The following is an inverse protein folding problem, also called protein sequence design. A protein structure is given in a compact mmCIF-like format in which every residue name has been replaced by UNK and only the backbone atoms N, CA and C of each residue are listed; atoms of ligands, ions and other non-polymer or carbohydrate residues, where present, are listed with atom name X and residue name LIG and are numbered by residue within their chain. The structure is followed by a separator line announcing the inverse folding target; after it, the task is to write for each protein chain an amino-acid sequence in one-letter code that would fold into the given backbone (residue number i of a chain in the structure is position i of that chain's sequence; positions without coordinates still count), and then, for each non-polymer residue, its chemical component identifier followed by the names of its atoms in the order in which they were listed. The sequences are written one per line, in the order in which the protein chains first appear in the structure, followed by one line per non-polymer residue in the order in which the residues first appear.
data_IF_538896918759
#
_entry.id   IF_538896918759
#
_cell.length_a   1.000
_cell.length_b   1.000
_cell.length_c   1.000
_cell.angle_alpha   90.00
_cell.angle_beta   90.00
_cell.angle_gamma   90.00
#
_symmetry.space_group_name_H-M   'P 1'
#
loop_
_entity.id
_entity.type
_entity.pdbx_description
1 polymer ?
#
# COMPACT_ATOMS: atom_id res chain seq x y z
N UNK A 1 7.92 -71.74 23.25
CA UNK A 1 9.29 -72.09 22.83
C UNK A 1 9.60 -71.27 21.53
N UNK A 2 10.11 -69.94 21.50
CA UNK A 2 10.18 -69.02 22.97
C UNK A 2 11.03 -69.74 23.43
N UNK A 3 12.42 -68.76 24.04
CA UNK A 3 12.45 -67.41 24.07
C UNK A 3 13.60 -66.06 23.05
N UNK A 4 13.49 -65.25 23.78
CA UNK A 4 14.36 -63.89 23.37
C UNK A 4 15.89 -64.14 24.06
N UNK A 5 16.40 -63.06 23.85
CA UNK A 5 16.94 -61.56 23.47
C UNK A 5 17.96 -61.61 23.22
N UNK A 6 18.50 -60.21 22.63
CA UNK A 6 18.22 -58.80 22.20
C UNK A 6 18.92 -58.31 21.10
N UNK A 7 18.90 -57.34 20.40
CA UNK A 7 19.33 -55.78 21.07
C UNK A 7 19.74 -54.41 20.47
N UNK A 8 19.52 -53.34 20.99
CA UNK A 8 20.25 -52.01 20.52
C UNK A 8 20.47 -51.75 19.34
N UNK A 9 20.11 -50.54 18.87
CA UNK A 9 20.24 -49.89 17.68
C UNK A 9 19.84 -48.45 17.44
N UNK A 10 19.39 -47.61 18.33
CA UNK A 10 19.09 -46.41 18.35
C UNK A 10 19.89 -45.37 18.28
N UNK A 11 19.65 -45.06 16.44
CA UNK A 11 20.41 -43.59 15.79
C UNK A 11 19.48 -42.66 15.94
N UNK A 12 19.72 -41.59 16.93
CA UNK A 12 19.45 -40.60 17.01
C UNK A 12 19.91 -39.21 15.78
N UNK A 13 18.73 -39.49 14.81
CA UNK A 13 19.47 -38.81 13.15
C UNK A 13 19.13 -36.89 14.19
N UNK A 14 20.26 -36.56 14.65
CA UNK A 14 19.97 -34.81 15.03
C UNK A 14 20.59 -34.08 13.56
N UNK A 15 19.49 -33.70 12.85
CA UNK A 15 19.32 -32.77 11.99
C UNK A 15 19.61 -31.73 12.73
N UNK A 16 20.80 -30.69 12.17
CA UNK A 16 20.85 -29.31 12.88
C UNK A 16 19.04 -28.41 12.53
N UNK A 17 19.30 -27.47 13.74
CA UNK A 17 17.62 -26.49 13.04
C UNK A 17 18.93 -25.76 11.74
N UNK A 18 18.06 -25.54 11.03
CA UNK A 18 18.51 -24.84 9.42
C UNK A 18 17.82 -23.15 9.89
N UNK A 19 18.66 -22.20 10.37
CA UNK A 19 18.52 -20.92 10.09
C UNK A 19 18.42 -20.34 9.14
N UNK A 20 17.35 -20.21 8.14
CA UNK A 20 17.41 -19.95 7.01
C UNK A 20 16.45 -19.03 6.69
N UNK A 21 16.52 -17.76 6.85
CA UNK A 21 15.01 -16.94 5.86
C UNK A 21 15.65 -17.13 4.96
N UNK A 22 14.74 -17.50 3.61
CA UNK A 22 14.66 -17.70 2.50
C UNK A 22 14.05 -16.42 2.10
N UNK A 23 14.63 -15.63 1.31
CA UNK A 23 14.48 -15.06 0.32
C UNK A 23 13.86 -15.45 -0.70
N UNK A 24 12.02 -15.67 -0.47
CA UNK A 24 11.02 -16.17 -1.60
C UNK A 24 11.48 -15.18 -2.73
N UNK A 25 11.96 -15.05 -3.53
CA UNK A 25 12.17 -14.18 -4.25
C UNK A 25 10.30 -14.39 -5.27
N UNK A 26 9.66 -12.68 -5.46
CA UNK A 26 8.67 -12.90 -6.39
C UNK A 26 8.70 -13.82 -7.33
N UNK A 27 7.54 -14.21 -7.81
CA UNK A 27 7.62 -15.28 -9.65
C UNK A 27 7.82 -14.67 -10.63
N UNK A 28 8.71 -14.91 -11.58
CA UNK A 28 9.53 -14.21 -12.43
C UNK A 28 8.90 -13.54 -13.93
N UNK A 29 7.15 -13.62 -13.85
CA UNK A 29 6.41 -13.05 -14.49
C UNK A 29 5.52 -12.10 -13.94
N UNK A 30 6.14 -11.27 -13.09
CA UNK A 30 5.25 -9.86 -13.00
C UNK A 30 6.63 -9.09 -12.30
N UNK A 31 6.13 -7.91 -13.46
CA UNK A 31 7.09 -6.31 -13.15
C UNK A 31 7.59 -6.20 -11.68
N UNK A 32 8.91 -5.67 -11.26
CA UNK A 32 9.12 -5.86 -9.48
C UNK A 32 8.54 -4.57 -9.03
N UNK A 33 8.58 -4.92 -7.57
CA UNK A 33 8.13 -3.71 -6.91
C UNK A 33 8.83 -2.68 -6.81
N UNK A 34 8.57 -1.42 -7.30
CA UNK A 34 9.11 0.04 -7.22
C UNK A 34 9.55 0.25 -5.68
N UNK A 35 8.98 0.24 -4.81
CA UNK A 35 8.92 0.68 -3.69
C UNK A 35 8.23 -0.46 -2.38
N UNK A 36 9.20 -0.64 -1.44
CA UNK A 36 8.74 -1.79 -0.57
C UNK A 36 9.18 -1.03 0.14
N UNK A 37 8.66 -1.18 1.78
CA UNK A 37 8.36 -1.24 3.21
C UNK A 37 7.91 -2.10 4.16
N UNK A 38 8.28 -1.83 5.43
CA UNK A 38 7.64 -2.67 6.48
C UNK A 38 7.31 -1.68 7.67
N UNK A 39 6.15 -2.34 8.15
CA UNK A 39 5.62 -1.71 9.60
C UNK A 39 5.58 -3.02 10.26
N UNK A 40 5.53 -2.35 11.39
CA UNK A 40 5.49 -3.14 12.90
C UNK A 40 4.18 -3.51 13.18
N UNK A 41 3.85 -3.84 14.63
CA UNK A 41 2.98 -3.98 14.95
C UNK A 41 2.18 -3.05 15.76
N UNK A 42 3.26 -1.84 15.56
CA UNK A 42 3.13 -0.46 16.66
C UNK A 42 2.32 0.27 14.65
N UNK A 43 2.61 0.28 13.59
CA UNK A 43 2.62 0.65 12.45
C UNK A 43 3.72 2.02 12.19
N UNK A 44 5.15 1.26 13.25
CA UNK A 44 5.98 2.35 12.63
C UNK A 44 6.90 1.70 11.48
N UNK A 45 7.02 3.07 10.64
CA UNK A 45 8.24 2.01 9.51
C UNK A 45 9.51 1.66 9.79
N UNK A 46 9.86 0.36 9.95
CA UNK A 46 11.14 0.12 10.38
C UNK A 46 12.05 -0.58 9.07
N UNK A 47 11.62 -0.65 8.03
CA UNK A 47 12.57 -0.72 7.15
C UNK A 47 11.83 -0.50 5.54
N UNK A 48 12.70 -0.18 4.69
CA UNK A 48 12.64 0.23 3.65
C UNK A 48 14.05 -0.29 2.18
N UNK A 49 12.84 -0.30 1.28
CA UNK A 49 13.84 -1.19 0.14
C UNK A 49 15.17 0.25 -0.16
N UNK A 50 16.08 -0.34 -1.21
CA UNK A 50 17.14 0.35 -1.98
C UNK A 50 16.53 1.12 -2.52
N UNK A 51 15.65 0.75 -3.34
CA UNK A 51 15.59 1.93 -4.50
C UNK A 51 14.27 3.11 -3.90
N UNK A 52 14.04 3.07 -2.32
CA UNK A 52 12.94 4.34 -2.44
C UNK A 52 13.85 5.13 -2.03
N UNK A 53 14.68 5.88 -1.77
CA UNK A 53 15.45 7.30 -1.89
C UNK A 53 15.35 7.85 -3.32
N UNK A 54 15.99 6.53 -4.35
CA UNK A 54 15.84 7.10 -5.88
C UNK A 54 14.22 7.53 -6.43
N UNK A 55 13.36 6.40 -5.95
CA UNK A 55 11.56 6.87 -6.23
C UNK A 55 11.52 7.97 -5.29
N UNK A 56 11.77 8.20 -4.33
CA UNK A 56 11.52 9.66 -3.32
C UNK A 56 11.66 10.87 -4.25
N UNK A 57 12.95 10.99 -4.49
CA UNK A 57 13.95 11.60 -4.94
C UNK A 57 13.24 12.43 -6.61
N UNK A 58 12.84 11.21 -7.65
CA UNK A 58 12.11 11.32 -8.87
C UNK A 58 10.50 11.56 -8.40
N UNK A 59 10.21 11.62 -7.16
CA UNK A 59 8.59 12.03 -7.43
C UNK A 59 8.41 13.12 -5.78
N UNK A 60 8.99 13.65 -5.62
CA UNK A 60 8.95 14.46 -4.76
C UNK A 60 8.40 14.12 -3.46
N UNK A 61 8.72 13.01 -2.72
CA UNK A 61 8.78 12.20 -1.88
C UNK A 61 9.72 12.27 -0.76
N UNK A 62 9.70 11.61 0.33
CA UNK A 62 10.01 11.77 1.27
C UNK A 62 11.34 10.68 1.73
N UNK A 63 12.95 10.63 1.32
CA UNK A 63 13.62 9.87 1.48
C UNK A 63 13.36 9.22 3.35
N UNK A 64 14.49 7.81 3.21
CA UNK A 64 14.04 6.93 3.75
C UNK A 64 14.51 7.38 5.58
N UNK A 65 15.41 8.48 6.02
CA UNK A 65 15.64 8.79 7.02
C UNK A 65 14.84 9.68 7.72
N UNK A 66 13.66 10.02 6.84
CA UNK A 66 12.82 11.23 7.10
C UNK A 66 11.55 10.25 7.00
N UNK A 67 11.11 8.99 7.30
CA UNK A 67 10.22 7.68 7.22
C UNK A 67 10.41 6.85 8.25
N UNK A 68 11.75 6.64 8.47
CA UNK A 68 11.90 5.56 9.70
C UNK A 68 12.01 5.68 10.72
N UNK A 69 11.57 4.87 11.61
CA UNK A 69 10.83 4.84 13.14
C UNK A 69 10.22 5.75 13.65
N UNK A 70 8.87 6.53 12.33
CA UNK A 70 7.94 6.99 12.43
C UNK A 70 6.59 5.94 12.07
N UNK A 71 5.49 6.63 12.51
CA UNK A 71 4.27 5.78 12.24
C UNK A 71 3.49 6.51 10.67
N UNK A 72 3.11 5.19 10.26
CA UNK A 72 2.35 5.15 8.71
C UNK A 72 1.66 6.41 8.75
N UNK A 73 0.39 6.43 9.73
CA UNK A 73 -0.33 7.51 9.30
C UNK A 73 -0.06 8.92 9.97
N UNK A 74 1.22 9.10 9.90
CA UNK A 74 1.86 10.53 9.99
C UNK A 74 1.77 11.08 8.24
N UNK A 75 1.99 10.02 7.74
CA UNK A 75 1.72 10.12 5.61
C UNK A 75 0.46 10.24 5.21
N UNK A 76 -0.26 9.09 5.59
CA UNK A 76 -1.67 9.19 5.39
C UNK A 76 -2.38 10.48 5.52
N UNK A 77 -3.05 11.11 4.87
CA UNK A 77 -3.72 12.79 5.40
C UNK A 77 -5.18 12.55 4.73
N UNK A 78 -6.44 12.46 5.77
CA UNK A 78 -7.50 12.27 5.94
C UNK A 78 -8.03 10.96 6.61
N UNK A 79 -9.15 11.40 7.20
CA UNK A 79 -9.30 9.77 8.35
C UNK A 79 -9.90 8.66 7.68
N UNK A 80 -11.23 8.77 6.68
CA UNK A 80 -11.24 7.81 5.38
C UNK A 80 -10.21 7.07 5.04
N UNK A 81 -9.29 7.91 4.66
CA UNK A 81 -7.60 7.34 3.99
C UNK A 81 -7.28 5.98 5.02
N UNK A 82 -7.12 7.07 6.16
CA UNK A 82 -6.22 6.12 7.21
C UNK A 82 -7.07 4.83 7.54
N UNK A 83 -8.10 5.27 7.83
CA UNK A 83 -9.39 4.11 8.08
C UNK A 83 -9.61 3.11 7.10
N UNK A 84 -9.07 3.20 6.03
CA UNK A 84 -9.05 2.53 4.53
C UNK A 84 -7.57 1.73 4.64
N UNK A 85 -6.80 2.37 4.96
CA UNK A 85 -5.54 1.42 4.93
C UNK A 85 -5.10 0.66 6.35
N UNK A 86 -6.01 1.20 7.23
CA UNK A 86 -5.89 0.44 8.81
C UNK A 86 -6.54 -1.03 8.46
N UNK A 87 -7.80 -0.95 7.94
CA UNK A 87 -8.94 -2.11 8.00
C UNK A 87 -8.23 -2.92 7.16
N UNK A 88 -7.53 -2.91 5.86
CA UNK A 88 -6.09 -3.64 5.11
C UNK A 88 -5.23 -4.15 5.79
N UNK A 89 -4.60 -3.64 6.68
CA UNK A 89 -3.51 -3.82 7.82
C UNK A 89 -3.90 -4.52 9.10
N UNK A 90 -4.77 -4.84 9.63
CA UNK A 90 -5.52 -5.68 10.41
C UNK A 90 -6.09 -6.64 10.08
N UNK A 91 -6.69 -6.81 8.94
CA UNK A 91 -7.17 -7.97 7.99
C UNK A 91 -5.76 -8.58 7.89
N UNK A 92 -4.73 -8.19 7.36
CA UNK A 92 -3.96 -8.74 7.18
C UNK A 92 -3.13 -9.59 8.25
N UNK A 93 -3.19 -8.87 9.07
CA UNK A 93 -2.54 -9.13 10.77
C UNK A 93 -3.51 -9.81 11.32
N UNK A 94 -4.30 -9.99 11.14
CA UNK A 94 -5.37 -11.24 11.88
C UNK A 94 -5.89 -12.41 11.31
N UNK A 95 -5.69 -12.21 9.63
CA UNK A 95 -6.29 -13.33 9.13
C UNK A 95 -4.78 -13.91 8.25
N UNK A 96 -3.65 -13.86 8.95
CA UNK A 96 -2.44 -14.15 7.70
C UNK A 96 -2.49 -14.48 6.55
N UNK A 97 -3.24 -13.41 5.83
CA UNK A 97 -3.49 -13.58 4.13
C UNK A 97 -3.27 -12.21 3.79
N UNK A 98 -2.14 -12.54 2.66
CA UNK A 98 -1.87 -11.12 2.11
C UNK A 98 -2.86 -10.25 1.13
N UNK A 99 -3.74 -8.85 0.93
CA UNK A 99 -4.07 -8.06 0.77
C UNK A 99 -3.21 -7.31 -0.99
N UNK A 100 -3.91 -7.59 -1.83
CA UNK A 100 -3.52 -6.79 -3.10
C UNK A 100 -4.77 -5.69 -3.15
N UNK A 101 -4.41 -5.01 -3.49
CA UNK A 101 -5.39 -3.89 -4.49
C UNK A 101 -5.02 -3.01 -5.52
N UNK A 102 -5.18 -1.82 -6.38
CA UNK A 102 -5.20 -1.48 -7.43
C UNK A 102 -5.74 0.26 -6.22
N UNK A 103 -5.28 0.89 -6.91
CA UNK A 103 -5.32 2.42 -6.69
C UNK A 103 -4.87 3.36 -7.62
N UNK A 104 -4.91 4.55 -7.45
CA UNK A 104 -4.51 5.84 -7.88
C UNK A 104 -3.57 6.84 -7.45
N UNK A 105 -1.94 7.11 -7.68
CA UNK A 105 -1.53 8.29 -7.10
C UNK A 105 -1.10 9.12 -8.04
N UNK A 106 -2.72 9.44 -8.57
CA UNK A 106 -2.09 10.90 -9.54
C UNK A 106 -1.31 11.97 -9.31
N UNK A 107 -0.45 12.97 -10.21
CA UNK A 107 0.21 13.64 -10.00
C UNK A 107 -0.50 15.11 -10.74
N UNK A 108 -0.54 16.02 -11.02
CA UNK A 108 -1.09 17.34 -11.87
C UNK A 108 -1.28 17.19 -12.84
N UNK A 109 -0.52 16.21 -14.09
CA UNK A 109 -0.41 15.84 -15.21
C UNK A 109 -0.35 14.70 -15.96
N UNK A 110 -0.03 13.50 -14.75
CA UNK A 110 -0.40 11.76 -14.68
C UNK A 110 -1.34 11.28 -13.79
N UNK A 111 -2.52 10.17 -14.62
CA UNK A 111 -3.23 9.51 -13.78
C UNK A 111 -2.59 8.35 -14.00
N UNK A 112 -1.96 7.70 -12.65
CA UNK A 112 -1.15 6.67 -12.11
C UNK A 112 -1.77 5.58 -11.41
N UNK A 113 -1.97 4.38 -12.62
CA UNK A 113 -2.38 3.38 -11.85
C UNK A 113 -1.29 2.41 -10.92
N UNK A 114 -1.53 2.44 -10.08
CA UNK A 114 -0.50 1.14 -8.98
C UNK A 114 -1.45 0.07 -8.06
N UNK A 115 -0.74 -0.69 -8.26
CA UNK A 115 -0.80 -1.82 -7.12
C UNK A 115 0.02 -1.86 -5.80
N UNK A 116 -1.00 -1.90 -4.88
CA UNK A 116 -0.37 -1.93 -3.39
C UNK A 116 -0.57 -3.61 -2.92
N UNK A 117 0.70 -4.45 -2.26
CA UNK A 117 0.52 -5.72 -2.07
C UNK A 117 0.85 -5.59 -0.05
N UNK A 118 -0.13 -5.84 0.22
CA UNK A 118 0.44 -6.07 2.08
C UNK A 118 0.41 -7.89 2.37
N UNK A 119 1.52 -8.01 2.72
CA UNK A 119 1.83 -9.59 3.26
C UNK A 119 2.60 -9.46 4.68
N UNK A 120 1.94 -10.55 5.03
CA UNK A 120 1.74 -11.09 6.62
C UNK A 120 3.55 -11.71 6.53
N UNK A 121 4.50 -10.32 7.89
CA UNK A 121 5.16 -10.92 7.93
C UNK A 121 5.64 -11.92 9.48
N UNK A 122 6.98 -12.41 9.75
CA UNK A 122 6.77 -12.74 11.07
C UNK A 122 6.42 -11.76 12.39
N UNK A 123 6.19 -12.26 13.31
CA UNK A 123 5.32 -11.37 14.41
C UNK A 123 4.91 -9.99 14.10
N UNK A 124 3.65 -9.91 13.39
CA UNK A 124 2.80 -9.04 12.53
C UNK A 124 3.31 -8.09 12.58
N UNK A 125 4.71 -8.07 12.06
CA UNK A 125 4.87 -7.62 10.67
C UNK A 125 4.30 -7.26 9.24
N UNK A 126 3.80 -6.06 8.74
CA UNK A 126 3.61 -6.32 7.68
C UNK A 126 4.90 -6.11 6.33
N UNK A 127 4.85 -6.07 5.30
CA UNK A 127 5.87 -5.98 4.00
C UNK A 127 4.79 -5.11 3.08
N UNK A 128 4.55 -4.08 2.71
CA UNK A 128 3.86 -3.48 1.87
C UNK A 128 4.94 -2.75 0.51
N UNK A 129 4.30 -3.55 -0.63
CA UNK A 129 5.15 -3.63 -1.49
C UNK A 129 4.33 -2.23 -2.64
N UNK A 130 5.03 -2.03 -3.37
CA UNK A 130 4.06 -0.91 -4.83
C UNK A 130 4.75 -0.93 -5.79
N UNK A 131 3.97 -0.83 -6.82
CA UNK A 131 4.57 -0.92 -8.01
C UNK A 131 3.15 0.03 -9.11
N UNK A 132 3.81 0.38 -10.18
CA UNK A 132 3.31 1.07 -11.00
C UNK A 132 2.85 -0.07 -12.32
N UNK A 133 1.67 -0.04 -12.62
CA UNK A 133 0.91 -0.95 -13.26
C UNK A 133 0.68 0.16 -14.80
N UNK A 134 0.26 1.26 -14.76
CA UNK A 134 -0.01 2.34 -16.01
C UNK A 134 -0.13 3.93 -15.45
N UNK A 135 0.88 4.53 -16.21
CA UNK A 135 0.54 5.77 -16.38
C UNK A 135 -0.14 6.28 -17.89
N UNK A 136 -1.04 7.65 -17.62
CA UNK A 136 -1.57 7.98 -18.63
C UNK A 136 -1.73 9.66 -18.61
N UNK A 137 -1.46 10.41 -19.16
CA UNK A 137 -1.50 11.81 -19.36
C UNK A 137 -3.28 12.49 -18.80
N UNK A 138 -3.48 13.31 -18.09
CA UNK A 138 -4.69 14.11 -17.89
C UNK A 138 -4.41 15.31 -17.85
N UNK A 139 -5.83 15.88 -18.46
CA UNK A 139 -6.06 17.55 -18.24
C UNK A 139 -7.71 17.57 -18.30
N UNK A 140 -7.80 18.86 -17.66
CA UNK A 140 -6.82 19.86 -17.27
C UNK A 140 -5.79 19.25 -16.06
N UNK A 141 -4.40 20.10 -15.76
CA UNK A 141 -3.40 20.07 -15.30
C UNK A 141 -3.96 21.16 -13.99
N UNK A 142 -4.20 20.29 -12.89
CA UNK A 142 -4.12 20.90 -11.66
C UNK A 142 -3.74 20.71 -10.54
N UNK A 143 -3.83 21.70 -9.52
CA UNK A 143 -3.09 20.86 -8.03
C UNK A 143 -4.38 20.68 -7.15
N UNK A 144 -4.16 19.80 -6.83
CA UNK A 144 -5.49 19.50 -5.42
C UNK A 144 -4.42 19.53 -4.17
N UNK A 145 -4.97 20.70 -3.27
CA UNK A 145 -4.36 21.05 -2.36
C UNK A 145 -5.55 20.10 -1.12
N UNK A 146 -4.64 19.86 0.36
CA UNK A 146 -5.71 19.06 1.50
C UNK A 146 -6.44 20.29 2.08
N UNK A 147 -7.56 20.15 2.18
CA UNK A 147 -7.94 21.34 3.16
C UNK A 147 -9.40 20.75 4.12
N UNK A 148 -9.27 20.88 5.49
CA UNK A 148 -10.31 20.00 6.22
C UNK A 148 -11.41 20.83 5.97
N UNK A 149 -11.65 21.68 5.91
CA UNK A 149 -13.80 22.04 6.16
C UNK A 149 -14.55 21.14 4.90
N UNK A 150 -15.34 20.52 5.41
CA UNK A 150 -16.60 19.86 4.99
C UNK A 150 -16.84 20.55 3.93
N UNK A 151 -16.58 22.06 3.64
CA UNK A 151 -17.28 22.81 2.42
C UNK A 151 -16.65 22.24 0.80
N UNK A 152 -15.48 21.85 0.89
CA UNK A 152 -14.47 21.66 -0.10
C UNK A 152 -15.27 20.50 -1.00
N UNK A 153 -14.41 20.21 -2.30
CA UNK A 153 -14.97 19.38 -3.30
C UNK A 153 -14.00 17.66 -2.26
N UNK A 154 -15.00 16.71 -2.76
CA UNK A 154 -14.01 15.58 -1.93
C UNK A 154 -13.50 14.60 -3.00
N UNK A 155 -12.44 14.51 -2.96
CA UNK A 155 -11.44 13.34 -4.11
C UNK A 155 -11.30 11.94 -3.22
N UNK A 156 -11.63 11.09 -3.98
CA UNK A 156 -11.14 9.83 -3.46
C UNK A 156 -9.85 9.60 -3.22
N UNK A 157 -9.20 9.07 -1.95
CA UNK A 157 -7.98 8.75 -1.93
C UNK A 157 -7.53 7.57 -2.87
N UNK A 158 -8.13 6.64 -3.24
CA UNK A 158 -7.87 5.56 -3.77
C UNK A 158 -8.15 5.31 -5.40
N UNK A 159 -9.26 5.86 -5.65
CA UNK A 159 -9.39 6.37 -7.21
C UNK A 159 -9.18 7.28 -7.73
N UNK A 160 -9.27 8.54 -7.00
CA UNK A 160 -9.08 9.90 -7.64
C UNK A 160 -9.64 10.43 -8.37
N UNK A 161 -10.93 9.60 -8.68
CA UNK A 161 -12.69 10.69 -8.78
C UNK A 161 -13.10 11.56 -7.58
N UNK A 162 -13.81 12.86 -8.31
CA UNK A 162 -14.25 13.42 -7.69
C UNK A 162 -15.68 13.46 -7.30
N UNK A 163 -16.61 14.10 -6.12
CA UNK A 163 -17.60 14.13 -5.48
C UNK A 163 -18.07 14.99 -6.04
N UNK A 164 -19.16 15.18 -7.29
CA UNK A 164 -19.66 16.37 -7.47
C UNK A 164 -21.31 15.64 -7.11
N UNK A 165 -21.97 16.74 -6.88
CA UNK A 165 -23.40 16.47 -6.59
C UNK A 165 -23.85 15.31 -6.44
N UNK A 166 -23.19 14.61 -5.19
CA UNK A 166 -23.21 13.14 -4.93
C UNK A 166 -22.45 12.08 -5.61
N UNK A 167 -22.58 12.61 -6.90
CA UNK A 167 -21.87 11.43 -7.82
C UNK A 167 -20.11 11.68 -7.83
N UNK A 168 -19.62 10.72 -7.99
CA UNK A 168 -18.09 10.19 -8.46
C UNK A 168 -17.90 9.72 -9.97
N UNK A 169 -17.31 11.14 -9.96
CA UNK A 169 -16.68 11.20 -11.70
C UNK A 169 -15.24 11.53 -11.69
N UNK A 170 -15.02 11.27 -12.84
CA UNK A 170 -13.60 11.26 -13.44
C UNK A 170 -13.18 12.99 -13.39
N UNK A 171 -12.32 13.11 -13.60
CA UNK A 171 -11.18 14.97 -13.27
C UNK A 171 -11.98 15.59 -14.79
N UNK A 172 -12.04 15.24 -16.00
CA UNK A 172 -12.36 15.93 -17.02
C UNK A 172 -13.30 16.17 -17.16
N UNK A 173 -14.17 15.07 -16.40
CA UNK A 173 -16.26 15.03 -15.98
C UNK A 173 -16.18 16.14 -15.16
N UNK A 174 -15.75 16.69 -14.56
CA UNK A 174 -15.55 17.39 -13.53
C UNK A 174 -15.27 18.64 -13.15
N UNK A 175 -14.00 18.85 -14.24
CA UNK A 175 -13.22 20.27 -14.53
C UNK A 175 -13.14 20.80 -15.91
N UNK A 176 -13.23 21.94 -16.35
CA UNK A 176 -13.45 22.33 -17.64
C UNK A 176 -11.50 23.00 -18.12
N UNK A 177 -11.25 22.48 -19.13
CA UNK A 177 -10.15 23.28 -19.79
C UNK A 177 -9.42 24.58 -18.95
N UNK A 178 -10.51 26.12 -19.06
CA UNK A 178 -10.36 26.94 -18.31
C UNK A 178 -9.39 26.93 -16.94
N UNK A 179 -9.75 25.99 -16.55
CA UNK A 179 -9.49 25.55 -14.72
C UNK A 179 -7.70 24.91 -14.96
N UNK A 180 -7.41 25.14 -15.99
CA UNK A 180 -5.62 24.45 -16.08
C UNK A 180 -4.83 25.35 -15.16
N UNK A 181 -3.73 24.62 -14.64
CA UNK A 181 -3.21 25.44 -13.62
C UNK A 181 -3.65 26.08 -12.09
N UNK A 182 -5.02 25.80 -11.68
CA UNK A 182 -5.57 26.09 -10.90
C UNK A 182 -5.51 25.37 -9.57
N UNK A 183 -5.23 25.76 -8.42
CA UNK A 183 -4.94 24.79 -6.72
C UNK A 183 -6.07 25.17 -6.78
N UNK A 184 -6.62 23.25 -6.79
CA UNK A 184 -8.19 22.96 -6.41
C UNK A 184 -8.20 22.47 -4.71
N UNK A 185 -8.90 23.20 -3.76
CA UNK A 185 -8.76 22.65 -2.20
C UNK A 185 -9.98 21.89 -2.21
N UNK A 186 -9.27 20.48 -1.77
CA UNK A 186 -10.22 19.16 -1.61
C UNK A 186 -10.04 18.05 -0.31
N UNK A 187 -11.07 17.99 0.31
CA UNK A 187 -10.60 16.96 1.08
C UNK A 187 -10.79 15.12 0.60
N UNK A 188 -10.02 14.49 1.49
CA UNK A 188 -9.98 13.06 0.97
C UNK A 188 -11.18 12.14 1.93
N UNK A 189 -11.48 11.17 1.01
CA UNK A 189 -12.51 10.39 1.48
C UNK A 189 -12.44 9.23 0.76
N UNK A 190 -13.19 8.37 0.81
CA UNK A 190 -13.27 6.84 -0.08
C UNK A 190 -14.65 6.70 -1.17
N UNK A 191 -14.72 6.45 -1.91
CA UNK A 191 -16.23 6.03 -2.92
C UNK A 191 -16.36 4.89 -2.26
N UNK A 192 -17.75 4.40 -2.54
CA UNK A 192 -18.45 3.36 -2.28
C UNK A 192 -17.99 2.05 -3.20
N UNK A 193 -17.88 2.23 -3.80
CA UNK A 193 -16.89 1.83 -4.95
C UNK A 193 -15.84 0.94 -5.01
N UNK A 194 -14.95 1.68 -3.88
CA UNK A 194 -13.55 1.33 -3.30
C UNK A 194 -13.83 0.76 -2.02
N UNK A 195 -14.90 1.11 -1.11
CA UNK A 195 -15.06 0.62 0.12
C UNK A 195 -15.70 -1.32 -0.38
N UNK A 196 -16.29 -0.79 -0.91
CA UNK A 196 -17.26 -2.67 -0.99
C UNK A 196 -15.46 -3.09 -1.82
N UNK A 197 -14.45 -2.45 -2.68
CA UNK A 197 -13.51 -3.24 -2.93
C UNK A 197 -12.49 -3.72 -1.53
N UNK A 198 -12.80 -3.18 -0.45
CA UNK A 198 -12.04 -3.08 0.17
C UNK A 198 -12.61 -4.10 0.89
N UNK A 199 -13.93 -4.41 1.51
CA UNK A 199 -14.79 -5.80 2.16
C UNK A 199 -14.41 -6.73 1.61
N UNK A 200 -14.47 -7.29 0.01
CA UNK A 200 -14.25 -8.19 -0.49
C UNK A 200 -12.19 -8.87 -0.60
N UNK A 201 -11.35 -8.45 0.63
CA UNK A 201 -9.88 -9.12 1.13
C UNK A 201 -9.86 -10.29 1.35
#
# INVERSE_FOLDING_TARGET
METATAGDGNRLSSRPPSTGLKDEMPTPNEAPFDVIYQVDRQDLIVNVNSQWDQFANENGGLIAKSVLGRKLFDFIVGDSSRMYVDTMFQHTRLLKKGVVRQYRCDSPSMKRFMEMRIEPGSDGLLIVSHRIIKSEPVAPVVNFLYHPKAFVLRRCSVCNRLNRDGRWRELDQVLYPAMAGANLPVRYDVCGDCQTTASNA
#
